data_IF_760448301322
#
_entry.id   IF_760448301322
#
_cell.length_a   1.000
_cell.length_b   1.000
_cell.length_c   1.000
_cell.angle_alpha   90.00
_cell.angle_beta   90.00
_cell.angle_gamma   90.00
#
_symmetry.space_group_name_H-M   'P 1'
#
loop_
_entity.id
_entity.type
_entity.pdbx_description
1 polymer ?
#
# COMPACT_ATOMS: atom_id res chain seq x y z
N UNK A 1 4.43 -4.49 15.65
CA UNK A 1 5.01 -4.65 14.60
C UNK A 1 5.50 -6.07 13.96
N UNK A 2 5.20 -6.39 13.28
CA UNK A 2 5.89 -7.75 12.68
C UNK A 2 6.98 -7.43 11.95
N UNK A 3 8.27 -8.02 11.48
CA UNK A 3 9.29 -7.62 11.00
C UNK A 3 9.04 -7.45 9.29
N UNK A 4 8.05 -7.90 9.12
CA UNK A 4 7.45 -8.18 7.41
C UNK A 4 6.71 -6.19 7.06
N UNK A 5 5.91 -5.98 8.21
CA UNK A 5 5.25 -4.36 8.20
C UNK A 5 6.48 -3.48 8.09
N UNK A 6 7.60 -3.87 8.82
CA UNK A 6 8.77 -2.75 9.00
C UNK A 6 9.55 -3.08 7.77
N UNK A 7 9.10 -3.95 6.73
CA UNK A 7 10.46 -4.18 5.67
C UNK A 7 9.39 -2.85 4.90
N UNK A 8 8.00 -2.99 4.42
CA UNK A 8 7.06 -2.58 4.23
C UNK A 8 6.81 -1.17 4.09
N UNK A 9 6.68 -1.01 5.03
CA UNK A 9 7.29 1.03 5.67
C UNK A 9 8.60 1.17 4.90
N UNK A 10 9.49 0.48 4.94
CA UNK A 10 10.88 1.25 4.48
C UNK A 10 10.60 1.51 2.86
N UNK A 11 9.68 1.07 2.88
CA UNK A 11 9.73 0.50 0.77
C UNK A 11 9.54 2.82 0.19
N UNK A 12 10.69 2.81 -0.71
CA UNK A 12 10.28 4.12 -1.07
C UNK A 12 9.20 5.07 -1.53
N UNK A 13 8.13 3.99 -1.93
CA UNK A 13 6.54 4.65 -1.85
C UNK A 13 5.77 3.93 -1.23
N UNK A 14 5.91 4.01 -0.20
CA UNK A 14 5.15 3.94 1.42
C UNK A 14 5.35 4.73 1.36
N UNK A 15 4.30 5.80 2.38
CA UNK A 15 4.17 6.53 3.30
C UNK A 15 3.78 6.36 4.53
N UNK A 16 2.62 5.31 4.69
CA UNK A 16 2.39 4.46 6.33
C UNK A 16 2.11 3.15 6.18
N UNK A 17 2.11 2.32 7.42
CA UNK A 17 1.45 1.35 7.24
C UNK A 17 1.12 1.29 8.80
N UNK A 18 -0.27 0.68 8.78
CA UNK A 18 -1.32 0.66 10.01
C UNK A 18 -1.60 -0.54 10.29
N UNK A 19 -0.90 -1.10 11.40
CA UNK A 19 -1.37 -2.49 11.77
C UNK A 19 -2.52 -2.27 12.90
N UNK A 20 -3.66 -2.35 12.36
CA UNK A 20 -5.37 -2.16 12.96
C UNK A 20 -5.72 -3.52 13.24
N UNK A 21 -5.04 -4.92 13.24
CA UNK A 21 -5.39 -5.84 13.05
C UNK A 21 -5.50 -5.87 14.76
N UNK A 22 -5.12 -5.47 15.88
CA UNK A 22 -5.36 -5.46 17.25
C UNK A 22 -6.55 -5.19 17.28
N UNK A 23 -7.36 -4.36 16.80
CA UNK A 23 -8.64 -3.60 16.78
C UNK A 23 -9.17 -4.87 16.34
N UNK A 24 -9.10 -5.90 15.37
CA UNK A 24 -10.24 -6.55 14.78
C UNK A 24 -10.17 -5.92 12.98
N UNK A 25 -9.50 -5.02 12.71
CA UNK A 25 -9.64 -4.36 11.64
C UNK A 25 -8.51 -5.19 10.42
N UNK A 26 -8.17 -4.40 9.55
CA UNK A 26 -7.00 -4.81 8.32
C UNK A 26 -5.73 -4.44 8.44
N UNK A 27 -5.04 -4.67 8.05
CA UNK A 27 -3.26 -3.71 7.71
C UNK A 27 -3.77 -3.06 6.71
N UNK A 28 -3.59 -1.60 6.82
CA UNK A 28 -3.86 -0.45 6.03
C UNK A 28 -2.41 0.29 5.47
N UNK A 29 -2.15 0.01 4.18
CA UNK A 29 -1.16 0.49 3.63
C UNK A 29 -1.43 1.95 2.98
N UNK A 30 -0.35 2.82 3.48
CA UNK A 30 -0.39 3.75 2.73
C UNK A 30 0.19 4.17 1.34
N UNK A 31 0.48 4.37 0.27
CA UNK A 31 1.76 4.81 -0.61
C UNK A 31 2.00 6.71 -0.55
N UNK A 32 3.04 6.86 -1.16
CA UNK A 32 3.45 8.16 -0.98
C UNK A 32 2.29 9.02 -2.10
N UNK A 33 1.80 10.04 -2.16
CA UNK A 33 1.02 10.94 -3.06
C UNK A 33 1.02 10.78 -4.82
N UNK A 34 2.27 10.25 -4.98
CA UNK A 34 2.53 10.14 -6.20
C UNK A 34 2.51 8.82 -6.95
N UNK A 35 2.04 7.87 -5.96
CA UNK A 35 2.08 6.11 -6.13
C UNK A 35 0.71 5.88 -6.15
N UNK A 36 0.31 5.03 -6.55
CA UNK A 36 -0.99 4.26 -6.79
C UNK A 36 -0.51 2.48 -6.92
N UNK A 37 -1.85 1.82 -5.81
CA UNK A 37 -2.09 0.31 -6.52
C UNK A 37 -2.43 0.09 -7.89
N UNK A 38 -1.39 -0.69 -8.18
CA UNK A 38 -2.02 -1.38 -9.69
C UNK A 38 -3.41 -2.10 -9.65
N UNK A 39 -4.37 -1.48 -8.55
CA UNK A 39 -5.51 -2.05 -8.85
C UNK A 39 -6.83 -1.77 -9.52
N UNK A 40 -7.78 -2.39 -9.38
CA UNK A 40 -9.01 -1.98 -10.45
C UNK A 40 -9.67 -0.29 -9.89
N UNK A 41 -9.11 0.52 -8.96
CA UNK A 41 -9.00 1.77 -8.72
C UNK A 41 -8.12 2.41 -9.09
N UNK A 42 -8.36 3.06 -9.99
CA UNK A 42 -7.03 3.79 -10.88
C UNK A 42 -7.07 5.00 -9.74
N UNK A 43 -6.25 5.45 -9.44
CA UNK A 43 -6.12 6.79 -8.45
C UNK A 43 -5.71 6.69 -7.04
N UNK A 44 -6.19 4.96 -6.22
CA UNK A 44 -6.13 5.04 -5.23
C UNK A 44 -4.95 4.25 -4.54
N UNK A 45 -4.41 5.24 -3.74
CA UNK A 45 -2.72 5.28 -2.93
C UNK A 45 -2.90 4.44 -1.75
N UNK A 46 -4.58 4.10 -1.17
CA UNK A 46 -4.99 3.15 0.40
C UNK A 46 -5.22 2.56 -0.19
N UNK A 47 -4.32 0.86 0.60
CA UNK A 47 -5.02 -0.72 0.28
C UNK A 47 -5.56 -0.84 1.60
N UNK A 48 -5.92 -1.45 2.23
CA UNK A 48 -6.21 -2.65 3.49
C UNK A 48 -5.99 -4.32 2.64
N UNK A 49 -5.71 -4.70 3.90
CA UNK A 49 -5.05 -6.07 3.78
C UNK A 49 -5.20 -7.02 4.84
N UNK A 50 -5.95 -8.26 4.77
CA UNK A 50 -5.99 -9.03 6.27
C UNK A 50 -4.99 -9.72 6.86
N UNK A 51 -3.98 -9.70 5.50
CA UNK A 51 -2.61 -10.91 6.11
C UNK A 51 -1.39 -9.66 5.72
N UNK A 52 -0.26 -10.19 7.10
CA UNK A 52 0.94 -9.15 6.79
C UNK A 52 1.26 -10.41 5.36
N UNK A 53 0.88 -11.19 4.80
CA UNK A 53 1.27 -12.28 3.93
C UNK A 53 0.81 -11.33 2.50
N UNK A 54 -0.53 -10.99 2.34
CA UNK A 54 -1.16 -9.98 1.69
C UNK A 54 -0.76 -8.85 1.16
N UNK A 55 -0.05 -8.03 2.45
CA UNK A 55 -0.21 -6.70 2.53
C UNK A 55 1.66 -6.64 1.24
N UNK A 56 2.49 -8.26 1.66
CA UNK A 56 3.92 -7.81 1.62
C UNK A 56 3.91 -8.09 -0.33
N UNK A 57 2.67 -8.85 -0.42
CA UNK A 57 2.47 -9.74 -2.15
C UNK A 57 1.86 -7.70 -2.32
N UNK A 58 0.41 -7.63 -2.09
CA UNK A 58 0.17 -6.46 -2.25
C UNK A 58 0.96 -5.08 -2.42
N UNK A 59 1.89 -4.71 -1.84
CA UNK A 59 2.94 -3.85 -1.90
C UNK A 59 4.45 -4.07 -2.78
N UNK A 60 4.42 -5.10 -3.60
CA UNK A 60 5.56 -5.42 -4.36
C UNK A 60 5.89 -4.49 -5.45
N UNK A 61 6.25 -4.06 -6.33
CA UNK A 61 6.82 -3.34 -6.82
C UNK A 61 6.09 -3.15 -8.19
N UNK A 62 5.56 -4.46 -8.51
CA UNK A 62 4.76 -5.11 -9.84
C UNK A 62 3.06 -4.15 -9.29
N UNK A 63 2.83 -4.25 -8.24
CA UNK A 63 1.33 -4.32 -7.82
C UNK A 63 1.27 -2.84 -7.17
N UNK A 64 1.96 -1.77 -7.32
CA UNK A 64 2.33 -0.18 -7.03
C UNK A 64 2.84 0.29 -8.42
N UNK A 65 2.24 1.31 -8.85
CA UNK A 65 2.80 2.04 -10.29
C UNK A 65 2.99 3.74 -9.29
N UNK A 66 3.79 4.39 -10.45
CA UNK A 66 3.55 6.38 -10.73
C UNK A 66 2.34 6.30 -10.53
N UNK A 67 1.68 7.40 -10.15
CA UNK A 67 0.56 8.11 -10.53
C UNK A 67 1.20 8.65 -11.45
N UNK A 68 0.42 7.97 -13.38
CA UNK A 68 0.63 8.79 -14.38
C UNK A 68 -0.08 10.17 -14.48
N UNK A 69 0.03 11.24 -14.93
CA UNK A 69 -0.88 12.24 -14.50
C UNK A 69 -1.20 11.97 -16.28
N UNK A 70 -2.30 11.09 -16.17
CA UNK A 70 -3.54 10.63 -16.70
C UNK A 70 -4.96 11.67 -16.54
N UNK A 71 -4.95 13.02 -16.95
CA UNK A 71 -6.17 14.00 -16.43
C UNK A 71 -6.07 15.44 -16.47
N UNK A 72 -4.94 15.56 -17.00
CA UNK A 72 -4.89 16.81 -17.61
C UNK A 72 -5.38 17.45 -19.05
N UNK A 73 -6.89 17.23 -18.99
CA UNK A 73 -7.69 17.32 -19.92
C UNK A 73 -8.44 18.20 -19.73
#
# INVERSE_FOLDING_TARGET
MSKTLDAISKLSYVAAVDDEREDGSSIIVTLKSNWEFCSEDPGCGVKGFDTVAAARAGTARREVQLISPVGAK
#
